data_IF_596905922805
#
_entry.id   IF_596905922805
#
_cell.length_a   1.000
_cell.length_b   1.000
_cell.length_c   1.000
_cell.angle_alpha   90.00
_cell.angle_beta   90.00
_cell.angle_gamma   90.00
#
_symmetry.space_group_name_H-M   'P 1'
#
loop_
_entity.id
_entity.type
_entity.pdbx_description
1 polymer ?
#
# COMPACT_ATOMS: atom_id res chain seq x y z
N UNK A 1 -52.41 53.11 -38.77
CA UNK A 1 -51.23 51.89 -39.28
C UNK A 1 -50.38 51.80 -38.48
N UNK A 2 -49.74 50.79 -37.59
CA UNK A 2 -49.37 49.82 -37.74
C UNK A 2 -48.02 49.63 -38.00
N UNK A 3 -47.25 48.59 -36.73
CA UNK A 3 -46.29 48.39 -36.68
C UNK A 3 -44.56 48.90 -36.81
N UNK A 4 -43.83 49.21 -35.87
CA UNK A 4 -43.24 47.51 -35.42
C UNK A 4 -41.84 48.42 -34.53
N UNK A 5 -41.42 48.31 -33.44
CA UNK A 5 -40.34 46.96 -33.11
C UNK A 5 -40.28 46.94 -31.56
N UNK A 6 -40.42 46.11 -30.99
CA UNK A 6 -39.84 45.61 -29.20
C UNK A 6 -38.74 45.05 -29.49
N UNK A 7 -37.68 45.34 -28.59
CA UNK A 7 -37.20 44.06 -28.26
C UNK A 7 -34.94 45.15 -28.15
N UNK A 8 -34.37 45.07 -26.91
CA UNK A 8 -34.38 44.39 -26.00
C UNK A 8 -33.67 44.71 -24.52
N UNK A 9 -33.95 45.22 -23.62
CA UNK A 9 -33.04 45.64 -22.48
C UNK A 9 -32.08 43.86 -22.47
N UNK A 10 -30.97 43.94 -22.19
CA UNK A 10 -29.94 43.26 -22.43
C UNK A 10 -30.16 43.20 -20.94
N UNK A 11 -30.62 41.85 -20.63
CA UNK A 11 -30.89 41.16 -19.09
C UNK A 11 -29.91 41.06 -18.71
N UNK A 12 -28.86 41.35 -17.15
CA UNK A 12 -28.06 41.10 -16.83
C UNK A 12 -27.70 39.41 -16.43
N UNK A 13 -28.41 38.79 -16.80
CA UNK A 13 -27.90 37.12 -17.36
C UNK A 13 -26.72 36.90 -18.46
N UNK A 14 -26.64 37.91 -19.15
CA UNK A 14 -25.40 37.82 -20.03
C UNK A 14 -24.42 37.96 -19.95
N UNK A 15 -23.66 38.34 -18.47
CA UNK A 15 -22.46 38.68 -18.34
C UNK A 15 -21.71 37.49 -17.21
N UNK A 16 -21.76 36.36 -17.33
CA UNK A 16 -21.68 35.18 -16.52
C UNK A 16 -21.21 34.27 -17.24
N UNK A 17 -20.95 34.30 -18.62
CA UNK A 17 -20.45 32.72 -18.81
C UNK A 17 -19.04 33.19 -19.97
N UNK A 18 -18.23 32.99 -19.18
CA UNK A 18 -16.44 32.40 -19.15
C UNK A 18 -15.47 33.05 -18.80
N UNK A 19 -14.57 32.10 -18.20
CA UNK A 19 -14.34 30.83 -18.58
C UNK A 19 -13.64 29.76 -17.50
N UNK A 20 -14.40 29.03 -17.27
CA UNK A 20 -14.21 27.94 -16.65
C UNK A 20 -12.74 27.32 -16.68
N UNK A 21 -11.95 27.81 -17.50
CA UNK A 21 -10.65 27.54 -17.75
C UNK A 21 -9.55 28.16 -17.27
N UNK A 22 -10.16 29.96 -16.81
CA UNK A 22 -9.29 30.66 -15.58
C UNK A 22 -9.74 29.67 -14.28
N UNK A 23 -10.77 29.34 -14.27
CA UNK A 23 -10.96 28.99 -12.73
C UNK A 23 -9.96 27.76 -12.56
N UNK A 24 -10.12 26.53 -13.26
CA UNK A 24 -9.07 25.30 -13.76
C UNK A 24 -7.59 25.55 -13.83
N UNK A 25 -7.86 26.69 -14.41
CA UNK A 25 -5.73 27.36 -14.17
C UNK A 25 -5.58 27.69 -13.08
N UNK A 26 -6.25 28.52 -12.47
CA UNK A 26 -6.14 28.53 -10.78
C UNK A 26 -6.05 27.42 -10.38
N UNK A 27 -6.84 27.15 -10.14
CA UNK A 27 -6.88 25.28 -9.22
C UNK A 27 -6.00 24.14 -9.24
N UNK A 28 -5.50 24.49 -11.01
CA UNK A 28 -4.28 23.83 -11.55
C UNK A 28 -2.95 23.91 -11.13
N UNK A 29 -2.51 25.50 -10.68
CA UNK A 29 -1.38 26.11 -10.69
C UNK A 29 -1.45 25.97 -8.77
N UNK A 30 -2.50 26.30 -8.02
CA UNK A 30 -2.46 26.30 -6.93
C UNK A 30 -2.29 25.08 -6.12
N UNK A 31 -2.73 23.59 -7.13
CA UNK A 31 -2.68 22.65 -6.95
C UNK A 31 -0.76 22.03 -6.93
N UNK A 32 -0.71 22.57 -8.42
CA UNK A 32 0.99 22.51 -8.89
C UNK A 32 2.04 23.12 -7.28
N UNK A 33 1.61 24.39 -6.59
CA UNK A 33 2.22 24.66 -5.97
C UNK A 33 2.27 23.81 -4.30
N UNK A 34 0.85 23.74 -4.30
CA UNK A 34 0.68 22.99 -3.15
C UNK A 34 1.51 21.74 -3.14
N UNK A 35 1.08 21.36 -4.25
CA UNK A 35 1.95 19.93 -4.62
C UNK A 35 3.16 19.85 -4.69
N UNK A 36 4.26 21.09 -4.90
CA UNK A 36 5.67 21.17 -5.42
C UNK A 36 6.20 21.66 -3.64
N UNK A 37 5.42 21.82 -2.79
CA UNK A 37 5.96 22.47 -1.42
C UNK A 37 4.99 21.20 -1.02
N UNK A 38 4.45 20.48 -0.69
CA UNK A 38 4.13 18.99 -0.04
C UNK A 38 5.55 18.51 -0.35
N UNK A 39 6.04 18.25 -2.24
CA UNK A 39 6.60 17.60 -2.14
C UNK A 39 7.91 17.37 -1.79
N UNK A 40 8.64 18.52 -1.20
CA UNK A 40 9.94 18.79 -0.17
C UNK A 40 10.03 17.83 1.14
N UNK A 41 8.37 17.46 1.50
CA UNK A 41 8.73 16.79 3.38
C UNK A 41 8.49 15.88 2.71
N UNK A 42 7.30 15.51 1.16
CA UNK A 42 6.17 14.11 0.84
C UNK A 42 6.98 13.32 0.62
N UNK A 43 7.79 13.50 -0.44
CA UNK A 43 8.96 12.87 -1.24
C UNK A 43 9.77 11.46 -0.41
N UNK A 44 10.38 12.24 0.83
CA UNK A 44 11.50 11.39 1.89
C UNK A 44 10.65 10.65 2.58
N UNK A 45 9.52 10.45 2.76
CA UNK A 45 8.59 9.60 3.89
C UNK A 45 7.53 8.67 2.50
N UNK A 46 7.00 9.34 1.12
CA UNK A 46 6.14 8.60 0.61
C UNK A 46 6.71 7.62 -0.08
N UNK A 47 8.30 7.85 -0.71
CA UNK A 47 8.86 7.05 -1.76
C UNK A 47 9.38 5.73 -0.55
N UNK A 48 9.89 5.83 0.66
CA UNK A 48 10.19 4.30 1.23
C UNK A 48 8.44 3.92 2.01
N UNK A 49 7.43 4.60 1.90
CA UNK A 49 6.19 3.83 2.31
C UNK A 49 6.01 3.40 1.22
N UNK A 50 5.74 3.75 0.12
CA UNK A 50 5.06 3.46 -1.04
C UNK A 50 5.95 1.80 -1.25
N UNK A 51 7.43 1.50 -1.14
CA UNK A 51 8.21 0.39 -0.93
C UNK A 51 7.72 -0.47 0.07
N UNK A 52 7.58 0.02 1.04
CA UNK A 52 7.21 -0.87 2.37
C UNK A 52 5.85 -1.74 1.99
N UNK A 53 4.86 -0.56 1.51
CA UNK A 53 3.22 -1.21 0.89
C UNK A 53 3.20 -1.60 -0.09
N UNK A 54 4.71 -1.78 -1.10
CA UNK A 54 4.63 -2.61 -2.28
C UNK A 54 5.21 -4.10 -1.69
N UNK A 55 6.87 -4.13 -1.22
CA UNK A 55 6.56 -5.28 -0.12
C UNK A 55 6.01 -6.01 0.46
N UNK A 56 5.43 -5.77 1.60
CA UNK A 56 4.40 -6.22 2.33
C UNK A 56 2.81 -6.45 1.51
N UNK A 57 2.65 -5.94 0.68
CA UNK A 57 1.87 -6.53 -0.13
C UNK A 57 2.01 -7.55 -0.94
N UNK A 58 3.49 -7.38 -1.95
CA UNK A 58 3.70 -8.50 -2.52
C UNK A 58 3.76 -9.93 -1.68
N UNK A 59 4.56 -10.07 -0.57
CA UNK A 59 4.55 -10.58 0.32
C UNK A 59 3.04 -11.84 0.81
N UNK A 60 2.25 -10.72 1.26
CA UNK A 60 0.51 -11.19 1.24
C UNK A 60 0.07 -12.28 0.44
N UNK A 61 0.22 -10.92 -0.86
CA UNK A 61 -0.76 -11.38 -2.09
C UNK A 61 -0.07 -12.45 -3.00
N UNK A 62 1.16 -12.36 -3.44
CA UNK A 62 1.73 -13.07 -4.23
C UNK A 62 2.55 -14.44 -3.85
N UNK A 63 3.50 -13.93 -2.49
CA UNK A 63 4.54 -15.12 -1.90
C UNK A 63 3.47 -16.49 -0.73
N UNK A 64 2.73 -15.39 0.10
CA UNK A 64 1.80 -16.30 1.14
C UNK A 64 1.15 -17.39 0.47
N UNK A 65 0.36 -17.17 -0.32
CA UNK A 65 0.01 -18.40 -0.90
C UNK A 65 0.75 -19.53 -1.50
N UNK A 66 1.90 -19.61 -1.85
CA UNK A 66 3.06 -20.51 -1.95
C UNK A 66 3.88 -20.99 -1.48
N UNK A 67 3.38 -20.61 -0.23
CA UNK A 67 4.27 -20.97 1.55
C UNK A 67 3.53 -22.11 1.82
N UNK A 68 3.51 -23.48 0.91
CA UNK A 68 2.79 -24.48 1.61
C UNK A 68 3.73 -25.63 2.02
N UNK A 69 3.48 -26.44 3.16
CA UNK A 69 4.47 -27.30 3.99
C UNK A 69 3.87 -28.40 3.76
N UNK A 70 4.09 -29.95 4.28
CA UNK A 70 3.85 -31.18 4.36
C UNK A 70 2.61 -30.87 5.16
N UNK A 71 1.21 -31.31 5.02
CA UNK A 71 0.22 -31.49 5.84
C UNK A 71 0.41 -32.26 6.98
N UNK A 72 0.71 -33.13 7.26
CA UNK A 72 2.23 -34.27 8.20
C UNK A 72 2.80 -33.19 9.24
N UNK A 73 3.50 -32.39 8.60
CA UNK A 73 4.43 -31.25 9.80
C UNK A 73 3.42 -30.48 9.93
N UNK A 74 2.35 -29.95 9.96
CA UNK A 74 1.43 -28.79 10.29
C UNK A 74 -0.04 -28.97 11.06
N UNK A 75 -0.06 -28.12 11.58
CA UNK A 75 -1.75 -28.33 12.30
C UNK A 75 -2.68 -28.18 10.97
N UNK A 76 -2.43 -28.00 9.88
CA UNK A 76 -3.35 -28.26 8.86
C UNK A 76 -3.88 -29.36 8.26
N UNK A 77 -5.33 -29.23 8.11
CA UNK A 77 -6.00 -30.41 7.54
C UNK A 77 -5.77 -30.47 6.16
N UNK A 78 -6.03 -28.82 5.30
CA UNK A 78 -5.79 -29.00 3.66
C UNK A 78 -5.30 -27.17 3.78
N UNK A 79 -4.34 -27.13 2.23
CA UNK A 79 -3.38 -26.62 1.75
C UNK A 79 -4.06 -25.03 1.85
N UNK A 80 -5.25 -25.05 1.17
CA UNK A 80 -6.11 -23.36 1.57
C UNK A 80 -5.97 -23.38 3.18
N UNK A 81 -5.78 -23.57 4.05
CA UNK A 81 -6.09 -23.15 5.44
C UNK A 81 -4.85 -22.47 5.72
N UNK A 82 -3.28 -22.66 5.12
CA UNK A 82 -2.36 -21.68 5.26
C UNK A 82 -2.86 -19.70 5.26
N UNK A 83 -3.01 -19.83 3.79
CA UNK A 83 -3.23 -18.41 3.73
C UNK A 83 -4.14 -17.73 4.45
N UNK A 84 -5.40 -18.50 5.02
CA UNK A 84 -6.25 -17.29 5.98
C UNK A 84 -5.32 -17.11 7.23
N UNK A 85 -4.71 -18.46 7.36
CA UNK A 85 -3.60 -18.34 8.87
C UNK A 85 -2.75 -17.35 8.83
N UNK A 86 -1.54 -17.41 7.75
CA UNK A 86 -1.21 -16.30 7.28
C UNK A 86 -1.47 -15.15 7.33
N UNK A 87 -2.73 -14.60 7.18
CA UNK A 87 -3.50 -13.63 6.69
C UNK A 87 -3.97 -13.32 8.64
N UNK A 88 -4.71 -14.17 9.07
CA UNK A 88 -5.15 -13.96 10.39
C UNK A 88 -3.73 -13.36 11.22
N UNK A 89 -2.21 -14.01 11.30
CA UNK A 89 -1.01 -13.59 12.46
C UNK A 89 -0.82 -12.53 11.69
N UNK A 90 -0.64 -12.07 10.50
CA UNK A 90 -0.09 -10.28 10.07
C UNK A 90 -1.25 -9.81 10.69
N UNK A 91 -2.77 -9.90 10.88
CA UNK A 91 -3.50 -9.20 10.88
C UNK A 91 -3.38 -8.67 12.39
N UNK A 92 -2.84 -9.67 13.53
CA UNK A 92 -2.84 -9.50 14.38
C UNK A 92 -1.38 -8.48 14.85
N UNK A 93 0.08 -9.15 13.82
CA UNK A 93 0.72 -8.06 14.45
C UNK A 93 0.25 -6.57 13.58
N UNK A 94 -0.36 -6.60 12.73
CA UNK A 94 -0.88 -4.79 12.36
C UNK A 94 -1.76 -4.29 13.31
N UNK A 95 -2.52 -5.38 14.13
CA UNK A 95 -3.29 -4.66 14.81
C UNK A 95 -2.74 -4.32 16.34
N UNK A 96 -1.41 -5.08 16.76
CA UNK A 96 -0.61 -5.03 18.07
C UNK A 96 0.16 -3.73 17.71
N UNK A 97 0.59 -3.72 16.36
CA UNK A 97 1.59 -1.91 16.53
C UNK A 97 0.12 -0.98 16.18
N UNK A 98 -0.81 -1.32 15.34
CA UNK A 98 -1.72 0.25 15.57
C UNK A 98 -1.79 0.46 16.76
N UNK A 99 -2.19 -0.76 17.54
CA UNK A 99 -3.00 -0.08 18.92
C UNK A 99 -1.48 0.19 19.94
N UNK A 100 -0.27 -0.08 19.46
CA UNK A 100 0.60 0.81 20.34
C UNK A 100 1.33 2.06 19.90
N UNK A 101 0.24 2.68 19.18
CA UNK A 101 0.60 4.15 18.62
C UNK A 101 0.92 5.40 19.20
N UNK A 102 0.84 5.22 21.06
CA UNK A 102 1.43 6.09 21.99
C UNK A 102 2.91 6.19 22.10
N UNK A 103 3.45 4.35 21.77
CA UNK A 103 4.86 4.21 22.93
C UNK A 103 6.00 4.14 21.85
N UNK A 104 5.71 3.93 20.72
CA UNK A 104 6.62 3.21 19.72
C UNK A 104 6.87 4.15 18.54
N UNK A 105 8.01 5.18 18.57
CA UNK A 105 8.08 5.95 17.32
C UNK A 105 9.56 5.92 16.38
N UNK A 106 9.12 5.19 15.07
CA UNK A 106 10.56 5.40 14.34
C UNK A 106 10.73 6.70 13.45
N UNK A 107 11.61 7.21 13.94
CA UNK A 107 12.16 8.78 13.11
C UNK A 107 12.51 8.29 12.21
N UNK A 108 13.25 6.86 12.00
CA UNK A 108 13.59 6.56 10.26
C UNK A 108 13.28 5.97 9.37
N UNK A 109 11.87 6.21 8.43
CA UNK A 109 11.17 5.12 7.83
C UNK A 109 12.39 4.51 6.72
N UNK A 110 13.49 4.72 6.74
CA UNK A 110 14.21 4.02 5.43
C UNK A 110 14.74 2.25 6.97
N UNK A 111 14.76 2.09 7.67
CA UNK A 111 15.34 0.84 8.03
C UNK A 111 14.19 -0.22 7.80
N UNK A 112 12.59 0.50 8.58
CA UNK A 112 11.42 -0.86 8.20
C UNK A 112 11.47 -0.95 6.75
N UNK A 113 11.89 0.31 6.10
CA UNK A 113 11.61 -0.04 4.14
C UNK A 113 12.78 -1.39 4.00
N UNK A 114 14.17 -1.36 4.42
CA UNK A 114 15.29 -2.52 4.21
C UNK A 114 14.52 -3.70 4.72
N UNK A 115 14.09 -3.25 6.02
CA UNK A 115 13.52 -4.85 6.64
C UNK A 115 12.34 -5.60 5.52
N UNK A 116 11.74 -4.52 5.16
CA UNK A 116 10.31 -5.19 4.67
C UNK A 116 10.49 -5.91 3.00
N UNK A 117 11.92 -5.08 2.38
CA UNK A 117 11.93 -5.88 1.58
C UNK A 117 12.97 -6.80 1.20
N UNK A 118 13.95 -6.76 2.55
CA UNK A 118 14.44 -8.66 3.07
C UNK A 118 13.77 -9.52 3.15
N UNK A 119 12.60 -9.32 4.21
CA UNK A 119 11.69 -10.09 4.28
C UNK A 119 10.73 -10.70 2.90
N UNK A 120 10.72 -9.63 1.85
CA UNK A 120 10.11 -10.18 0.85
C UNK A 120 11.38 -11.11 0.06
N UNK A 121 12.24 -10.44 -0.23
CA UNK A 121 13.86 -11.55 -0.56
C UNK A 121 14.05 -12.97 -0.19
N UNK A 122 13.47 -12.53 1.66
CA UNK A 122 13.80 -14.11 2.42
C UNK A 122 12.70 -15.27 2.29
N UNK A 123 11.13 -14.65 2.38
CA UNK A 123 10.07 -15.79 1.99
C UNK A 123 10.08 -15.90 0.68
N UNK A 124 10.64 -15.04 -0.64
CA UNK A 124 10.67 -15.46 -1.96
C UNK A 124 11.27 -16.52 -2.53
N UNK A 125 12.82 -16.59 -1.66
CA UNK A 125 13.97 -17.63 -2.03
C UNK A 125 13.70 -18.77 -1.07
N UNK A 126 12.48 -18.39 0.38
CA UNK A 126 12.39 -20.01 0.67
C UNK A 126 11.29 -20.67 -0.19
N UNK A 127 10.25 -19.77 -0.90
CA UNK A 127 9.25 -20.22 -1.17
C UNK A 127 9.96 -21.17 -2.94
N UNK A 128 10.94 -20.91 -3.16
CA UNK A 128 12.12 -21.22 -3.98
C UNK A 128 13.10 -22.45 -3.61
N UNK A 129 13.22 -22.42 -2.93
CA UNK A 129 14.77 -23.05 -1.97
C UNK A 129 13.42 -23.46 -0.44
N UNK A 130 12.95 -24.54 -0.51
CA UNK A 130 12.90 -24.62 0.98
C UNK A 130 13.32 -24.95 2.32
N UNK A 131 14.38 -23.97 2.94
CA UNK A 131 15.82 -24.17 3.68
C UNK A 131 15.19 -24.37 5.08
N UNK A 132 13.72 -23.56 5.68
CA UNK A 132 13.40 -23.36 6.63
C UNK A 132 12.57 -25.02 6.79
N UNK A 133 12.58 -25.62 7.40
CA UNK A 133 11.65 -27.38 8.13
C UNK A 133 10.38 -26.81 8.36
N UNK A 134 10.14 -26.02 9.54
CA UNK A 134 8.85 -25.78 10.37
C UNK A 134 8.08 -24.65 9.74
N UNK A 135 6.65 -24.82 10.20
CA UNK A 135 5.81 -23.74 9.48
C UNK A 135 6.17 -22.75 10.51
N UNK A 136 6.50 -23.07 11.45
CA UNK A 136 6.45 -21.93 12.99
C UNK A 136 6.91 -20.62 12.45
N UNK A 137 7.91 -20.82 11.61
CA UNK A 137 9.12 -19.80 11.32
C UNK A 137 8.86 -19.05 10.47
N UNK A 138 8.13 -19.44 9.93
CA UNK A 138 6.92 -18.68 8.60
C UNK A 138 6.13 -17.35 9.38
N UNK A 139 5.57 -18.49 10.15
CA UNK A 139 4.14 -17.77 11.27
C UNK A 139 5.06 -16.04 11.99
N UNK A 140 6.20 -16.26 12.60
CA UNK A 140 7.01 -15.51 13.04
C UNK A 140 7.43 -14.52 12.00
N UNK A 141 7.86 -14.78 10.95
CA UNK A 141 8.27 -13.79 10.37
C UNK A 141 6.93 -12.76 9.58
N UNK A 142 5.87 -13.74 9.74
CA UNK A 142 4.49 -12.95 8.69
C UNK A 142 4.28 -12.10 9.95
N UNK A 143 3.97 -12.40 11.64
CA UNK A 143 3.44 -12.07 12.63
C UNK A 143 4.21 -10.37 12.72
N UNK A 144 6.20 -10.88 12.36
CA UNK A 144 6.93 -9.90 12.84
C UNK A 144 6.74 -8.42 11.28
N UNK A 145 6.36 -9.36 10.05
CA UNK A 145 6.36 -8.33 8.90
C UNK A 145 5.13 -7.45 8.98
N UNK A 146 4.06 -8.03 9.82
CA UNK A 146 2.46 -6.74 10.16
C UNK A 146 2.83 -6.33 11.42
N UNK A 147 3.59 -6.63 12.25
CA UNK A 147 3.94 -5.49 13.38
C UNK A 147 4.75 -4.66 12.93
N UNK A 148 5.70 -4.87 11.48
CA UNK A 148 6.84 -3.97 10.99
C UNK A 148 5.78 -2.60 10.04
N UNK A 149 5.01 -3.28 9.23
CA UNK A 149 4.13 -2.64 8.59
C UNK A 149 2.78 -1.71 9.22
N UNK A 150 2.52 -2.52 10.67
CA UNK A 150 1.67 -1.38 11.36
C UNK A 150 2.66 -0.32 11.90
N UNK A 151 4.29 -0.21 12.16
CA UNK A 151 4.83 1.32 12.95
C UNK A 151 5.12 1.30 11.89
N UNK A 152 5.37 1.22 10.21
CA UNK A 152 5.55 2.30 9.36
C UNK A 152 4.23 3.32 9.31
N UNK A 153 3.26 2.88 9.12
CA UNK A 153 2.44 3.37 9.11
C UNK A 153 1.98 4.20 9.97
N UNK A 154 1.77 3.76 11.35
CA UNK A 154 1.59 4.96 12.29
C UNK A 154 2.86 6.38 12.75
N UNK A 155 4.04 5.81 12.25
CA UNK A 155 5.05 6.58 12.39
C UNK A 155 5.02 7.83 11.17
N UNK A 156 4.58 6.97 10.14
CA UNK A 156 4.62 8.06 9.20
C UNK A 156 3.26 9.28 9.46
N UNK A 157 2.20 8.54 9.49
CA UNK A 157 0.89 9.61 9.77
C UNK A 157 1.28 10.63 11.37
N UNK A 158 2.31 9.77 12.19
CA UNK A 158 2.77 11.12 13.12
C UNK A 158 3.72 11.79 12.61
N UNK A 159 4.62 11.75 11.91
CA UNK A 159 6.28 12.33 11.15
C UNK A 159 4.89 13.54 10.24
N UNK A 160 4.16 12.86 9.33
CA UNK A 160 3.19 13.88 8.42
C UNK A 160 2.20 15.25 9.57
N UNK A 161 1.70 14.51 10.67
CA UNK A 161 1.03 14.98 11.59
C UNK A 161 2.41 17.14 12.61
N UNK A 162 3.64 16.45 12.56
CA UNK A 162 4.46 16.90 13.35
C UNK A 162 5.48 17.97 12.58
N UNK A 163 5.59 17.33 11.76
CA UNK A 163 6.54 17.97 10.62
C UNK A 163 5.82 19.09 9.55
N UNK A 164 4.73 19.01 9.36
CA UNK A 164 3.63 19.73 8.09
C UNK A 164 3.05 20.29 8.91
N UNK A 165 2.96 22.00 8.55
CA UNK A 165 2.45 22.95 8.58
C UNK A 165 0.72 22.54 8.53
N UNK A 166 -0.32 23.11 9.37
CA UNK A 166 -2.01 22.88 9.31
C UNK A 166 -2.29 23.38 7.96
N UNK A 167 -1.65 24.55 7.38
CA UNK A 167 -2.32 24.33 6.19
C UNK A 167 -2.23 23.62 5.15
N UNK A 168 -0.94 22.77 5.00
CA UNK A 168 -0.46 21.41 3.97
C UNK A 168 -0.72 19.95 4.41
N UNK A 169 -0.99 20.13 5.71
CA UNK A 169 -1.57 18.90 6.07
C UNK A 169 -1.96 18.37 5.80
N UNK A 170 -3.63 18.44 5.76
CA UNK A 170 -4.70 17.51 5.39
C UNK A 170 -4.51 16.97 3.58
N UNK A 171 -3.52 18.53 2.57
CA UNK A 171 -3.10 17.75 1.46
C UNK A 171 -2.58 16.52 1.75
N UNK A 172 -1.40 16.77 2.47
CA UNK A 172 -0.07 16.07 2.61
C UNK A 172 -0.56 14.33 3.03
N UNK A 173 -2.06 14.38 4.06
CA UNK A 173 -2.44 13.07 4.49
C UNK A 173 -3.09 12.24 3.19
N UNK A 174 -3.89 13.07 2.82
CA UNK A 174 -4.80 12.55 1.25
C UNK A 174 -3.42 11.93 0.45
N UNK A 175 -2.54 12.96 -0.19
CA UNK A 175 -1.57 12.43 -1.02
C UNK A 175 -0.82 10.82 -0.71
N UNK A 176 -0.38 10.93 0.56
CA UNK A 176 -0.28 9.77 1.39
C UNK A 176 -1.08 8.76 1.50
N UNK A 177 -2.51 8.76 1.64
CA UNK A 177 -3.18 7.38 1.47
C UNK A 177 -3.49 6.97 0.04
N UNK A 178 -2.95 7.98 -0.88
CA UNK A 178 -3.26 7.51 -2.44
C UNK A 178 -2.03 7.30 -3.07
N UNK A 179 -0.73 7.35 -1.95
CA UNK A 179 0.30 6.78 -2.70
C UNK A 179 0.23 4.96 -1.69
N UNK A 180 -0.12 5.00 -0.24
CA UNK A 180 -0.72 3.83 -0.33
C UNK A 180 -1.92 2.95 -1.44
N UNK A 181 -2.87 3.44 -1.92
CA UNK A 181 -3.54 2.68 -2.62
C UNK A 181 -2.93 2.45 -3.62
N UNK A 182 -2.23 3.34 -3.83
CA UNK A 182 -1.01 3.27 -5.54
C UNK A 182 -0.10 1.89 -5.22
N UNK A 183 0.31 2.23 -4.43
CA UNK A 183 1.87 0.99 -3.72
C UNK A 183 0.85 -0.51 -3.73
N UNK A 184 -0.65 -0.88 -3.18
CA UNK A 184 -1.42 -2.27 -3.04
C UNK A 184 -1.77 -2.29 -4.63
N UNK A 185 -1.97 -1.44 -5.41
CA UNK A 185 -2.37 -1.60 -6.76
C UNK A 185 -0.91 -2.52 -7.72
N UNK A 186 0.06 -1.50 -7.31
CA UNK A 186 0.43 -2.40 -8.00
C UNK A 186 1.52 -3.30 -7.29
N UNK A 187 1.54 -3.75 -5.89
CA UNK A 187 1.15 -4.82 -5.46
C UNK A 187 1.02 -6.06 -6.02
N UNK A 188 -0.56 -5.86 -5.97
CA UNK A 188 -1.31 -7.05 -6.94
C UNK A 188 -1.05 -7.58 -8.02
N UNK A 189 -0.65 -6.19 -8.92
CA UNK A 189 -0.05 -6.54 -9.93
C UNK A 189 0.63 -7.53 -10.48
N UNK A 190 1.95 -7.28 -9.24
CA UNK A 190 3.41 -7.59 -9.14
C UNK A 190 2.92 -9.25 -8.57
N UNK A 191 1.97 -9.49 -7.90
CA UNK A 191 1.58 -10.80 -6.88
C UNK A 191 1.10 -11.38 -7.97
N UNK A 192 -0.02 -11.41 -8.51
CA UNK A 192 -0.52 -12.23 -10.27
C UNK A 192 0.49 -12.85 -10.75
N UNK A 193 1.62 -12.00 -10.80
CA UNK A 193 2.85 -12.38 -11.81
C UNK A 193 3.69 -13.18 -11.17
N UNK A 194 4.26 -13.02 -9.75
CA UNK A 194 4.49 -14.24 -9.16
C UNK A 194 4.15 -14.75 -8.39
N UNK A 195 3.13 -14.94 -8.07
CA UNK A 195 2.39 -16.38 -7.41
C UNK A 195 2.38 -17.16 -8.71
N UNK A 196 2.05 -17.03 -9.96
CA UNK A 196 1.97 -17.91 -11.09
C UNK A 196 3.65 -18.33 -11.40
N UNK A 197 4.46 -17.55 -11.44
CA UNK A 197 5.95 -17.84 -11.33
C UNK A 197 6.27 -18.87 -10.72
N UNK A 198 6.04 -18.67 -9.26
CA UNK A 198 6.55 -19.14 -8.17
C UNK A 198 5.73 -20.84 -8.22
N UNK A 199 4.65 -20.89 -8.42
CA UNK A 199 3.54 -21.83 -8.43
C UNK A 199 4.39 -22.83 -9.55
N UNK A 200 4.41 -22.14 -11.06
CA UNK A 200 4.78 -23.43 -12.07
C UNK A 200 6.97 -23.21 -11.70
N UNK A 201 7.32 -22.37 -11.14
CA UNK A 201 8.09 -22.95 -10.64
C UNK A 201 8.41 -24.45 -9.36
N UNK A 202 7.55 -24.50 -8.44
CA UNK A 202 7.48 -25.48 -7.76
C UNK A 202 6.71 -26.70 -8.43
N UNK A 203 5.65 -26.71 -9.07
CA UNK A 203 5.42 -27.57 -9.63
C UNK A 203 6.55 -28.40 -10.17
N UNK A 204 7.44 -27.54 -11.25
CA UNK A 204 8.66 -27.80 -12.41
C UNK A 204 9.64 -28.69 -11.22
N UNK A 205 9.76 -28.61 -9.94
CA UNK A 205 10.42 -29.09 -8.34
C UNK A 205 10.14 -30.34 -7.94
N UNK A 206 8.91 -30.81 -8.21
CA UNK A 206 7.72 -31.40 -7.66
C UNK A 206 7.00 -31.35 -6.54
N UNK A 207 6.96 -30.20 -6.39
CA UNK A 207 5.99 -29.88 -5.14
C UNK A 207 4.79 -29.02 -5.63
N UNK A 208 4.08 -29.79 -6.31
CA UNK A 208 2.41 -29.30 -7.03
C UNK A 208 1.15 -29.15 -5.92
N UNK A 209 1.89 -28.63 -4.37
CA UNK A 209 0.57 -28.35 -3.74
C UNK A 209 -0.14 -27.10 -4.13
N UNK A 210 0.53 -25.95 -4.55
CA UNK A 210 -0.26 -24.87 -5.37
C UNK A 210 -1.13 -25.37 -6.21
N UNK A 211 -1.23 -26.34 -7.06
CA UNK A 211 -2.57 -27.45 -7.70
C UNK A 211 -3.44 -27.63 -6.85
N UNK A 212 -3.35 -28.21 -6.21
CA UNK A 212 -4.23 -28.90 -4.39
C UNK A 212 -5.01 -27.62 -3.76
N UNK A 213 -4.85 -26.46 -4.21
CA UNK A 213 -5.17 -25.39 -3.17
C UNK A 213 -7.09 -25.29 -3.78
#
# INVERSE_FOLDING_TARGET
GLLDQRHGRISPAYSRAKPTSHLLQRTTSDLKLRLLRARGLVIPYMLPLFLVYVAEYTINQGVAPTLLFPLASTPFKHFRAFYPTYGAIYQLGVFLSRSSLPFLRIRSLYLPTFLQVANLLALTVHALWPYIPTVYFVFAIVFWEGLLGGLVYVSTFAAIREDVGEEEREFSLGAVTVSDSAGICVAGLVGVVMESLLCSWQVQHGRGWCREL
#
